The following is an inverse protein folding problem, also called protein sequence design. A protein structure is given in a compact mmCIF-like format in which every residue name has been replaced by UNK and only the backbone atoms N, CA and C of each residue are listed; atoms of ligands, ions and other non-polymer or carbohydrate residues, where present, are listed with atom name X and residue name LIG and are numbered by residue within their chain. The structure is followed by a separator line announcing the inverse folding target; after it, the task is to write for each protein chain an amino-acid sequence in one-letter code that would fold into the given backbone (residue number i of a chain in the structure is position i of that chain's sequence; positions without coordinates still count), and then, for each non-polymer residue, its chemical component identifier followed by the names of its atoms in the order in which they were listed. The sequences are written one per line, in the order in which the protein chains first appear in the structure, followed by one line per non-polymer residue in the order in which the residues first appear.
data_IF_003543952021
#
_entry.id   IF_003543952021
#
_cell.length_a   1.000
_cell.length_b   1.000
_cell.length_c   1.000
_cell.angle_alpha   90.00
_cell.angle_beta   90.00
_cell.angle_gamma   90.00
#
_symmetry.space_group_name_H-M   'P 1'
#
loop_
_entity.id
_entity.type
_entity.pdbx_description
1 polymer ?
#
# COMPACT_ATOMS: atom_id res chain seq x y z
N UNK A 1 0.24 5.41 -9.80
CA UNK A 1 1.13 7.04 -9.71
C UNK A 1 3.03 7.09 -9.77
N UNK A 2 3.16 8.04 -11.12
CA UNK A 2 4.08 7.85 -11.39
C UNK A 2 4.85 9.35 -10.63
N UNK A 3 6.81 8.67 -10.63
CA UNK A 3 6.85 9.91 -9.68
C UNK A 3 7.96 10.41 -10.85
N UNK A 4 8.77 11.73 -10.50
CA UNK A 4 9.10 12.73 -11.48
C UNK A 4 10.59 12.91 -10.45
N UNK A 5 11.80 12.80 -11.26
CA UNK A 5 12.76 13.22 -10.67
C UNK A 5 13.05 15.06 -10.69
N UNK A 6 13.91 15.59 -9.77
CA UNK A 6 14.30 17.24 -9.58
C UNK A 6 14.37 17.99 -11.28
N UNK A 7 14.65 17.33 -12.40
CA UNK A 7 14.83 17.41 -13.79
C UNK A 7 13.12 17.24 -14.16
N UNK A 8 12.20 16.62 -13.88
CA UNK A 8 11.12 16.60 -14.12
C UNK A 8 10.78 15.32 -14.98
N UNK A 9 11.98 14.41 -15.18
CA UNK A 9 12.10 13.26 -15.63
C UNK A 9 11.23 12.13 -15.38
N UNK A 10 10.34 11.41 -15.54
CA UNK A 10 9.85 10.42 -14.93
C UNK A 10 10.54 9.21 -14.53
N UNK A 11 10.67 8.79 -12.82
CA UNK A 11 11.18 7.72 -13.06
C UNK A 11 10.25 6.45 -13.27
N UNK A 12 11.56 5.22 -13.45
CA UNK A 12 10.89 4.30 -13.82
C UNK A 12 10.07 3.42 -12.62
N UNK A 13 9.22 2.54 -13.33
CA UNK A 13 8.06 1.93 -12.66
C UNK A 13 7.01 2.95 -11.70
N UNK A 14 6.01 2.25 -11.17
CA UNK A 14 4.74 3.20 -10.84
C UNK A 14 4.35 2.57 -8.75
N UNK A 15 3.45 3.38 -8.25
CA UNK A 15 3.30 2.73 -7.03
C UNK A 15 1.53 2.43 -7.59
N UNK A 16 1.25 1.70 -7.47
CA UNK A 16 -0.47 0.88 -7.34
C UNK A 16 -0.95 1.80 -6.05
N UNK A 17 -2.25 2.75 -6.52
CA UNK A 17 -2.85 3.36 -5.49
C UNK A 17 -4.44 2.52 -5.44
N UNK A 18 -4.54 1.73 -4.67
CA UNK A 18 -6.52 1.19 -4.09
C UNK A 18 -6.93 2.25 -3.19
N UNK A 19 -7.29 3.67 -3.86
CA UNK A 19 -8.20 4.48 -3.02
C UNK A 19 -9.86 3.71 -2.56
N UNK A 20 -9.95 3.83 -1.08
CA UNK A 20 -11.04 3.33 -0.63
C UNK A 20 -11.66 4.57 0.10
N UNK A 21 -12.87 4.97 0.14
CA UNK A 21 -13.34 6.63 0.53
C UNK A 21 -14.94 5.91 1.49
N UNK A 22 -15.24 6.57 2.47
CA UNK A 22 -15.89 6.24 3.43
C UNK A 22 -16.76 7.35 4.41
N UNK A 23 -17.78 7.68 4.35
CA UNK A 23 -18.11 9.04 5.49
C UNK A 23 -17.80 8.49 6.75
N UNK A 24 -17.65 7.23 7.18
CA UNK A 24 -17.03 6.54 8.19
C UNK A 24 -15.82 5.38 8.08
N UNK A 25 -15.02 5.62 8.93
CA UNK A 25 -13.78 4.41 9.23
C UNK A 25 -14.03 2.94 10.38
N UNK A 26 -14.11 2.32 10.40
CA UNK A 26 -14.55 1.40 11.62
C UNK A 26 -12.94 1.36 12.36
N UNK A 27 -13.16 1.84 13.54
CA UNK A 27 -12.27 1.88 14.65
C UNK A 27 -11.87 0.58 15.31
N UNK A 28 -10.92 0.31 15.24
CA UNK A 28 -9.61 -0.87 16.42
C UNK A 28 -8.68 0.06 17.03
N UNK A 29 -8.69 -0.30 18.27
CA UNK A 29 -7.57 0.71 18.63
C UNK A 29 -6.99 1.76 18.33
N UNK A 30 -5.74 1.88 18.02
CA UNK A 30 -4.98 2.78 17.08
C UNK A 30 -5.20 2.55 15.76
N UNK A 31 -5.61 1.71 15.08
CA UNK A 31 -5.73 1.64 14.23
C UNK A 31 -7.28 1.83 13.38
N UNK A 32 -7.38 1.89 12.28
CA UNK A 32 -8.53 1.38 11.06
C UNK A 32 -8.73 0.09 11.11
N UNK A 33 -9.80 -0.41 11.07
CA UNK A 33 -9.91 -2.11 10.73
C UNK A 33 -10.46 -1.76 9.00
N UNK A 34 -10.14 -2.69 7.84
CA UNK A 34 -10.82 -2.63 6.80
C UNK A 34 -10.86 -4.28 6.35
N UNK A 35 -11.98 -4.70 5.80
CA UNK A 35 -12.19 -5.43 5.41
C UNK A 35 -11.69 -5.72 4.23
N UNK A 36 -10.56 -6.23 3.28
CA UNK A 36 -10.33 -6.59 1.94
C UNK A 36 -10.74 -7.83 1.06
N UNK A 37 -11.00 -7.73 0.23
CA UNK A 37 -11.79 -8.86 -0.35
C UNK A 37 -10.63 -9.76 -0.62
N UNK A 38 -11.02 -10.94 -0.88
CA UNK A 38 -9.71 -11.77 -1.05
C UNK A 38 -9.16 -11.92 -2.42
N UNK A 39 -10.22 -11.26 -3.95
CA UNK A 39 -9.65 -11.94 -4.85
C UNK A 39 -8.31 -10.14 -5.18
N UNK A 40 -8.67 -8.92 -4.28
CA UNK A 40 -8.02 -7.99 -4.19
C UNK A 40 -6.59 -8.54 -3.39
N UNK A 41 -6.57 -8.72 -2.15
CA UNK A 41 -5.48 -9.68 -1.71
C UNK A 41 -4.82 -10.06 -2.43
N UNK A 42 -5.23 -11.42 -3.28
CA UNK A 42 -4.42 -12.59 -4.19
C UNK A 42 -3.75 -11.61 -5.71
N UNK A 43 -4.41 -10.78 -5.99
CA UNK A 43 -3.95 -9.97 -7.02
C UNK A 43 -2.33 -9.08 -6.35
N UNK A 44 -2.70 -8.18 -5.21
CA UNK A 44 -1.83 -7.05 -4.65
C UNK A 44 -0.40 -7.64 -4.21
N UNK A 45 -1.05 -8.71 -3.44
CA UNK A 45 0.41 -9.51 -2.86
C UNK A 45 1.49 -9.69 -3.11
N UNK A 46 1.26 -10.11 -4.86
CA UNK A 46 1.91 -11.11 -5.87
C UNK A 46 2.40 -9.54 -6.79
N UNK A 47 1.68 -8.77 -6.44
CA UNK A 47 1.84 -7.92 -7.86
C UNK A 47 3.60 -7.01 -7.66
N UNK A 48 4.08 -7.08 -8.81
CA UNK A 48 5.30 -6.52 -8.74
C UNK A 48 5.69 -4.79 -8.65
N UNK A 49 4.86 -4.19 -8.94
CA UNK A 49 4.51 -2.61 -8.17
C UNK A 49 4.48 -2.88 -6.47
N UNK A 50 4.95 -1.84 -6.12
CA UNK A 50 4.19 -1.65 -4.57
C UNK A 50 2.52 -0.89 -5.18
N UNK A 51 2.20 -1.77 -3.98
CA UNK A 51 0.10 -1.37 -3.87
C UNK A 51 0.47 -0.96 -2.63
N UNK A 52 -0.12 0.48 -2.13
CA UNK A 52 -0.47 1.32 -1.34
C UNK A 52 -2.43 1.05 -1.21
N UNK A 53 -2.54 0.45 -0.27
CA UNK A 53 -4.10 0.95 0.25
C UNK A 53 -4.05 2.43 0.57
N UNK A 54 -5.02 2.99 0.68
CA UNK A 54 -5.55 4.46 0.78
C UNK A 54 -6.85 4.32 1.43
N UNK A 55 -7.16 4.31 2.67
CA UNK A 55 -8.61 4.50 3.76
C UNK A 55 -8.58 6.31 3.21
N UNK A 56 -9.86 6.62 2.90
CA UNK A 56 -9.79 7.97 3.24
C UNK A 56 -11.25 8.24 3.97
N UNK A 57 -11.57 9.01 5.02
CA UNK A 57 -12.13 9.18 5.77
C UNK A 57 -13.30 10.60 5.40
N UNK A 58 -13.94 11.03 4.59
CA UNK A 58 -14.85 12.01 3.75
C UNK A 58 -15.19 12.81 5.23
N UNK A 59 -15.57 12.13 6.42
CA UNK A 59 -16.32 13.18 7.50
C UNK A 59 -15.06 14.24 7.94
N UNK A 60 -13.87 13.83 8.15
CA UNK A 60 -12.76 15.14 8.27
C UNK A 60 -11.53 15.00 7.20
N UNK A 61 -12.10 14.69 6.48
CA UNK A 61 -11.51 14.74 4.87
C UNK A 61 -9.88 14.05 5.28
N UNK A 62 -9.61 13.32 5.97
CA UNK A 62 -8.06 12.32 5.85
C UNK A 62 -8.31 11.43 5.23
N UNK A 63 -6.96 11.15 4.82
CA UNK A 63 -6.76 9.60 4.10
C UNK A 63 -5.28 9.05 5.04
N UNK A 64 -6.09 7.92 4.96
CA UNK A 64 -4.57 7.17 5.63
C UNK A 64 -4.22 6.14 4.61
N UNK A 65 -2.58 5.82 4.66
CA UNK A 65 -2.45 4.56 3.76
C UNK A 65 -1.82 3.57 4.49
N UNK A 66 -1.38 2.34 3.32
CA UNK A 66 -0.46 0.91 4.08
C UNK A 66 -0.16 0.11 2.98
N UNK A 67 1.23 -0.34 3.24
CA UNK A 67 1.99 -0.69 1.82
C UNK A 67 1.43 -2.49 2.27
N UNK A 68 0.76 -3.05 0.98
CA UNK A 68 -0.01 -4.22 1.25
C UNK A 68 1.10 -5.68 1.53
N UNK A 69 1.98 -5.27 0.30
CA UNK A 69 2.97 -6.41 -0.05
C UNK A 69 3.70 -6.57 1.69
N UNK A 70 4.21 -5.28 2.02
CA UNK A 70 5.06 -5.20 3.58
C UNK A 70 4.11 -5.66 4.76
N UNK A 71 2.85 -5.27 4.70
CA UNK A 71 1.76 -5.57 5.71
C UNK A 71 1.52 -7.42 6.06
N UNK A 72 1.43 -7.74 4.80
CA UNK A 72 1.22 -8.88 4.44
C UNK A 72 2.33 -10.19 4.59
N UNK A 73 3.72 -9.31 4.89
CA UNK A 73 4.49 -10.51 5.30
C UNK A 73 5.00 -11.57 6.42
N UNK A 74 4.06 -11.02 7.24
CA UNK A 74 3.93 -11.34 8.49
C UNK A 74 2.69 -12.26 8.78
N UNK A 75 3.44 -13.68 8.67
CA UNK A 75 2.62 -14.99 8.61
C UNK A 75 0.90 -15.06 9.09
N UNK A 76 1.39 -14.23 10.38
CA UNK A 76 -0.32 -14.48 11.29
C UNK A 76 -1.44 -13.06 10.12
N UNK A 77 -0.53 -12.48 9.65
CA UNK A 77 -2.12 -11.30 8.77
C UNK A 77 -2.49 -11.90 8.02
N UNK A 78 -2.15 -13.40 7.22
CA UNK A 78 -2.48 -14.00 6.24
C UNK A 78 -3.88 -14.64 6.11
N UNK A 79 -4.72 -14.18 5.18
CA UNK A 79 -6.13 -14.95 4.90
C UNK A 79 -6.21 -16.62 5.41
N UNK A 80 -6.67 -17.23 6.25
CA UNK A 80 -6.80 -18.56 6.06
C UNK A 80 -7.74 -19.21 4.88
N UNK A 81 -7.44 -20.25 4.70
CA UNK A 81 -8.04 -20.92 3.15
C UNK A 81 -9.50 -20.94 3.38
N UNK A 82 -9.97 -20.32 2.32
CA UNK A 82 -11.58 -20.30 1.89
C UNK A 82 -11.89 -19.52 2.20
N UNK A 83 -11.35 -18.28 3.02
CA UNK A 83 -11.66 -16.73 3.49
C UNK A 83 -12.06 -16.01 2.22
N UNK A 84 -13.27 -15.44 1.84
CA UNK A 84 -13.45 -14.45 1.51
C UNK A 84 -13.15 -13.21 1.33
N UNK A 85 -12.32 -12.64 2.34
CA UNK A 85 -12.48 -11.58 3.18
C UNK A 85 -11.09 -11.70 4.22
N UNK A 86 -10.00 -10.85 4.08
CA UNK A 86 -8.99 -10.64 5.06
C UNK A 86 -9.09 -8.92 5.95
N UNK A 87 -9.07 -9.06 7.23
CA UNK A 87 -8.69 -7.84 7.77
C UNK A 87 -7.89 -7.27 7.87
N UNK A 88 -7.55 -5.84 7.99
CA UNK A 88 -6.42 -4.91 7.39
C UNK A 88 -6.78 -3.66 8.60
N UNK A 89 -5.41 -3.99 9.07
CA UNK A 89 -5.27 -2.54 10.09
C UNK A 89 -4.62 -1.34 10.09
N UNK A 90 -5.13 0.09 9.49
CA UNK A 90 -4.36 0.96 8.95
C UNK A 90 -4.30 1.82 10.30
N UNK A 91 -2.75 1.79 10.37
CA UNK A 91 -2.74 2.95 11.36
C UNK A 91 -2.94 4.14 11.48
N UNK A 92 -3.50 4.70 12.34
CA UNK A 92 -4.25 6.30 12.63
C UNK A 92 -3.10 7.24 12.19
N UNK A 93 -2.16 6.70 12.58
CA UNK A 93 -0.97 7.59 12.09
C UNK A 93 -0.23 8.01 10.95
N UNK A 94 -0.32 6.57 10.66
CA UNK A 94 -0.12 6.94 9.28
C UNK A 94 -1.04 7.38 8.10
N UNK A 95 -1.11 9.01 8.17
CA UNK A 95 -1.82 9.85 7.23
C UNK A 95 -1.08 10.16 5.81
N UNK A 96 -1.28 10.12 4.82
CA UNK A 96 -1.41 10.61 3.46
C UNK A 96 -1.01 11.60 3.60
N UNK A 97 0.50 12.45 4.03
CA UNK A 97 1.28 13.73 3.34
C UNK A 97 2.00 13.99 2.38
N UNK A 98 2.73 14.87 2.10
CA UNK A 98 3.86 14.94 0.87
C UNK A 98 4.84 14.31 1.76
N UNK A 99 5.05 13.93 3.10
CA UNK A 99 6.17 12.68 3.42
C UNK A 99 5.75 11.43 2.99
N UNK A 100 4.78 11.32 3.58
CA UNK A 100 4.04 9.68 2.78
C UNK A 100 4.33 9.34 1.21
N UNK A 101 3.91 10.55 0.31
CA UNK A 101 4.03 10.27 -0.78
C UNK A 101 5.97 10.64 -1.55
N UNK A 102 6.51 11.14 -0.59
CA UNK A 102 8.25 10.56 -0.52
C UNK A 102 8.29 9.09 -0.62
N UNK A 103 7.71 8.65 0.96
CA UNK A 103 8.19 7.54 1.05
C UNK A 103 7.43 6.06 0.14
N UNK A 104 6.81 6.79 -0.17
CA UNK A 104 5.85 5.80 -1.66
C UNK A 104 7.04 5.48 -2.64
N UNK A 105 7.61 7.32 -2.94
CA UNK A 105 8.24 7.24 -4.27
C UNK A 105 9.70 6.54 -3.81
N UNK A 106 10.27 6.34 -2.62
CA UNK A 106 11.45 5.64 -2.11
C UNK A 106 10.81 4.04 -2.11
N UNK A 107 10.01 3.38 -1.68
CA UNK A 107 9.70 2.32 -1.41
C UNK A 107 10.10 1.49 -3.45
N UNK A 108 9.03 2.43 -3.95
CA UNK A 108 9.17 1.98 -5.38
C UNK A 108 10.77 2.30 -6.10
N UNK A 109 11.70 3.17 -5.88
CA UNK A 109 12.31 3.33 -6.46
C UNK A 109 13.41 2.04 -5.48
N UNK A 110 13.71 1.37 -4.27
CA UNK A 110 14.17 0.47 -3.44
C UNK A 110 13.64 -1.17 -4.54
N UNK A 111 12.39 -1.28 -4.83
CA UNK A 111 12.09 -2.61 -5.48
C UNK A 111 12.54 -2.21 -6.74
N UNK A 112 12.64 -1.23 -7.18
CA UNK A 112 13.17 -1.23 -8.98
C UNK A 112 14.91 -1.64 -8.65
N UNK A 113 15.35 -0.98 -7.75
CA UNK A 113 17.44 -0.94 -7.86
C UNK A 113 17.42 -2.48 -7.81
N UNK A 114 16.82 -3.35 -6.61
CA UNK A 114 16.88 -4.79 -6.41
C UNK A 114 16.44 -5.55 -7.25
N UNK A 115 15.64 -5.43 -8.35
CA UNK A 115 15.05 -6.01 -9.81
C UNK A 115 16.32 -6.36 -10.64
N UNK A 116 16.94 -5.03 -10.83
CA UNK A 116 17.81 -4.41 -11.23
C UNK A 116 19.20 -5.10 -11.13
N UNK A 117 19.73 -5.06 -9.77
CA UNK A 117 20.77 -5.92 -9.77
C UNK A 117 20.76 -6.98 -9.62
N UNK A 118 19.57 -7.84 -9.02
CA UNK A 118 19.47 -9.07 -9.24
C UNK A 118 19.58 -9.83 -10.71
N UNK A 119 19.30 -8.90 -11.56
CA UNK A 119 18.88 -9.23 -13.29
C UNK A 119 20.15 -9.37 -14.05
N UNK A 120 21.57 -8.88 -12.61
CA UNK A 120 22.83 -8.31 -13.60
C UNK A 120 23.86 -10.11 -12.86
N UNK A 121 23.15 -10.80 -11.90
CA UNK A 121 23.83 -11.34 -11.06
C UNK A 121 23.66 -12.91 -11.36
N UNK A 122 23.14 -13.22 -12.39
CA UNK A 122 22.40 -14.60 -13.43
C UNK A 122 23.13 -14.36 -15.28
#
# INVERSE_FOLDING_TARGET
MMTFDESGYAELGAVFLQLKASDSLVTSGQNFAYDLDIRDYNLWKIETQPVVLVLYDASVRRAYWLHVQEYFATASRRPRKGAKTVRVLVSRQQTVSRRAVARMRTLKNTFFFQLVEGAFDD
#
